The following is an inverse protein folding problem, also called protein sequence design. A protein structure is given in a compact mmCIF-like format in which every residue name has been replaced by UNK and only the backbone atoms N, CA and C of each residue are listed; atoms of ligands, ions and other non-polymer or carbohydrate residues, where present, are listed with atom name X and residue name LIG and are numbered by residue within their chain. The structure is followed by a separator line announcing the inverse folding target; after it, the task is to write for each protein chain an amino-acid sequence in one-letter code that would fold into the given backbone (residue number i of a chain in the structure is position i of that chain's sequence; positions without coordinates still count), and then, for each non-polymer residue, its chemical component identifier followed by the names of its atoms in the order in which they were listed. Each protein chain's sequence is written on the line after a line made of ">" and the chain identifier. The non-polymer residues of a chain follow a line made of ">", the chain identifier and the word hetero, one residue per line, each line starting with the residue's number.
data_IF_574186056732
#
_entry.id   IF_574186056732
#
_cell.length_a   1.000
_cell.length_b   1.000
_cell.length_c   1.000
_cell.angle_alpha   90.00
_cell.angle_beta   90.00
_cell.angle_gamma   90.00
#
_symmetry.space_group_name_H-M   'P 1'
#
loop_
_entity.id
_entity.type
_entity.pdbx_description
1 polymer ?
#
# COMPACT_ATOMS: atom_id res chain seq x y z
N UNK A 1 -7.05 -22.04 -18.44
CA UNK A 1 -6.98 -20.23 -17.77
C UNK A 1 -6.91 -20.36 -16.27
N UNK A 2 -6.43 -20.21 -15.40
CA UNK A 2 -6.67 -20.17 -13.93
C UNK A 2 -7.70 -19.20 -13.77
N UNK A 3 -8.22 -18.78 -13.12
CA UNK A 3 -9.14 -17.71 -12.52
C UNK A 3 -8.35 -16.82 -11.55
N UNK A 4 -8.66 -15.49 -11.22
CA UNK A 4 -7.75 -14.47 -11.13
C UNK A 4 -8.05 -14.91 -9.03
N UNK A 5 -6.87 -14.59 -8.37
CA UNK A 5 -6.54 -15.12 -7.10
C UNK A 5 -6.22 -13.95 -6.05
N UNK A 6 -7.06 -13.68 -5.30
CA UNK A 6 -6.21 -12.70 -4.34
C UNK A 6 -5.53 -13.08 -2.89
N UNK A 7 -4.34 -12.98 -2.96
CA UNK A 7 -3.96 -13.32 -1.41
C UNK A 7 -3.90 -11.77 -0.36
N UNK A 8 -3.72 -12.35 0.73
CA UNK A 8 -4.54 -11.50 1.89
C UNK A 8 -3.64 -11.88 2.80
N UNK A 9 -2.55 -10.68 3.50
CA UNK A 9 -1.90 -10.65 4.09
C UNK A 9 -2.77 -9.98 5.68
N UNK A 10 -2.37 -10.79 6.63
CA UNK A 10 -2.76 -10.51 8.14
C UNK A 10 -1.67 -10.15 9.24
N UNK A 11 -1.86 -9.78 10.63
CA UNK A 11 -0.70 -9.69 11.42
C UNK A 11 -1.36 -10.87 12.26
N UNK A 12 0.05 -11.82 12.37
CA UNK A 12 -0.21 -13.33 13.02
C UNK A 12 -0.13 -12.65 14.73
N UNK A 13 0.37 -11.72 14.82
CA UNK A 13 0.25 -11.71 16.34
C UNK A 13 -0.67 -11.07 16.88
N UNK A 14 -1.89 -10.49 16.08
CA UNK A 14 -3.49 -9.77 16.42
C UNK A 14 -4.27 -11.37 16.19
N UNK A 15 -3.84 -12.40 15.67
CA UNK A 15 -4.64 -13.47 15.36
C UNK A 15 -4.33 -14.22 14.32
N UNK A 16 -4.08 -13.14 12.93
CA UNK A 16 -4.17 -13.39 11.64
C UNK A 16 -3.40 -14.88 11.44
N UNK A 17 -4.25 -15.86 10.19
CA UNK A 17 -3.47 -16.76 9.78
C UNK A 17 -2.25 -16.71 8.84
N UNK A 18 -1.61 -15.38 8.92
CA UNK A 18 -0.43 -15.59 7.99
C UNK A 18 -0.72 -14.74 6.30
N UNK A 19 -1.07 -14.91 5.25
CA UNK A 19 -1.02 -15.10 3.89
C UNK A 19 -2.07 -16.02 4.03
N UNK A 20 -3.50 -15.22 3.25
CA UNK A 20 -4.78 -16.18 2.78
C UNK A 20 -5.06 -16.06 1.40
N UNK A 21 -4.88 -16.97 0.59
CA UNK A 21 -5.26 -17.09 -0.88
C UNK A 21 -7.06 -17.20 -0.87
N UNK A 22 -7.61 -16.94 -1.67
CA UNK A 22 -8.78 -16.73 -2.17
C UNK A 22 -9.10 -16.57 -3.43
N UNK A 23 -10.35 -17.39 -3.85
CA UNK A 23 -10.67 -17.51 -5.77
C UNK A 23 -11.51 -16.10 -5.53
N UNK A 24 -10.92 -15.33 -6.89
CA UNK A 24 -12.15 -14.56 -6.78
C UNK A 24 -13.42 -14.67 -8.08
N UNK A 25 -14.79 -14.99 -7.72
CA UNK A 25 -15.25 -15.01 -8.34
C UNK A 25 -15.69 -14.58 -9.86
N UNK A 26 -15.72 -14.79 -10.71
CA UNK A 26 -15.69 -14.07 -12.06
C UNK A 26 -17.02 -13.30 -12.14
N UNK A 27 -17.11 -11.63 -12.18
CA UNK A 27 -18.19 -11.34 -12.51
C UNK A 27 -18.93 -10.42 -11.13
N UNK A 28 -18.51 -11.65 -10.48
CA UNK A 28 -19.44 -11.22 -8.63
C UNK A 28 -18.14 -10.81 -7.95
N UNK A 29 -17.18 -10.85 -8.16
CA UNK A 29 -15.96 -10.58 -7.34
C UNK A 29 -15.94 -10.78 -5.90
N UNK A 30 -17.29 -11.74 -5.46
CA UNK A 30 -17.30 -12.43 -4.32
C UNK A 30 -15.55 -13.75 -4.01
N UNK A 31 -15.20 -13.18 -2.84
CA UNK A 31 -13.67 -14.12 -2.54
C UNK A 31 -14.04 -15.19 -1.56
N UNK A 32 -13.67 -16.22 -2.34
CA UNK A 32 -13.40 -17.23 -1.62
C UNK A 32 -12.47 -18.27 -1.31
N UNK A 33 -12.07 -18.27 0.42
CA UNK A 33 -10.66 -18.80 0.58
C UNK A 33 -10.25 -20.43 0.69
N UNK A 34 -9.10 -20.24 -0.02
CA UNK A 34 -8.77 -21.66 -0.18
C UNK A 34 -7.69 -21.92 0.44
N UNK A 35 -6.92 -21.56 0.76
CA UNK A 35 -5.70 -21.91 1.56
C UNK A 35 -5.38 -20.52 2.10
N UNK A 36 -4.41 -21.27 3.52
CA UNK A 36 -3.79 -20.02 4.64
C UNK A 36 -2.38 -20.51 4.74
N UNK A 37 -1.52 -19.52 5.46
CA UNK A 37 0.00 -20.17 5.52
C UNK A 37 0.27 -18.96 6.70
N UNK A 38 0.99 -19.61 8.09
CA UNK A 38 1.53 -18.68 8.42
C UNK A 38 3.17 -18.65 8.91
N UNK A 39 3.97 -19.11 7.20
CA UNK A 39 4.85 -19.42 7.49
C UNK A 39 5.84 -17.90 7.45
N UNK A 40 5.28 -17.15 7.76
CA UNK A 40 6.41 -16.17 7.96
C UNK A 40 5.00 -14.92 9.20
N UNK A 41 6.17 -14.78 9.96
CA UNK A 41 5.27 -13.88 10.94
C UNK A 41 4.58 -12.58 10.21
N UNK A 42 3.96 -11.92 10.70
CA UNK A 42 2.93 -10.66 9.89
C UNK A 42 3.16 -10.14 8.91
N UNK A 43 2.70 -11.21 7.99
CA UNK A 43 2.34 -10.57 6.68
C UNK A 43 1.97 -9.49 6.66
N UNK A 44 1.76 -8.23 6.54
CA UNK A 44 1.34 -7.09 6.58
C UNK A 44 1.07 -6.71 5.54
N UNK A 45 1.79 -6.58 4.61
CA UNK A 45 1.99 -6.00 3.40
C UNK A 45 2.46 -7.08 2.19
N UNK A 46 2.11 -7.01 0.96
CA UNK A 46 2.16 -7.94 -0.23
C UNK A 46 2.41 -7.58 -1.24
N UNK A 47 3.58 -8.06 -2.31
CA UNK A 47 3.69 -7.44 -3.22
C UNK A 47 4.00 -9.01 -4.47
N UNK A 48 3.43 -8.76 -5.72
CA UNK A 48 3.28 -9.91 -6.85
C UNK A 48 4.04 -9.88 -7.74
N UNK A 49 4.84 -11.11 -8.27
CA UNK A 49 5.86 -11.14 -9.59
C UNK A 49 5.56 -12.19 -10.38
N UNK A 50 4.05 -11.45 -11.16
CA UNK A 50 3.35 -12.60 -11.71
C UNK A 50 4.40 -13.01 -13.02
N UNK A 51 5.38 -12.40 -13.57
CA UNK A 51 6.08 -12.87 -14.32
C UNK A 51 7.11 -14.32 -14.18
N UNK A 52 7.41 -14.02 -13.10
CA UNK A 52 8.11 -15.21 -12.03
C UNK A 52 7.19 -15.94 -11.44
N UNK A 53 6.02 -15.93 -11.10
CA UNK A 53 5.38 -16.53 -10.49
C UNK A 53 5.63 -16.88 -8.56
N UNK A 54 5.74 -15.55 -8.73
CA UNK A 54 6.52 -15.73 -6.80
C UNK A 54 5.19 -14.29 -6.45
N UNK A 55 4.92 -14.51 -4.74
CA UNK A 55 4.52 -13.68 -4.29
C UNK A 55 5.97 -12.99 -3.20
N UNK A 56 5.96 -11.78 -2.68
CA UNK A 56 6.18 -11.35 -1.70
C UNK A 56 5.93 -10.70 -0.33
N UNK A 57 6.66 -11.16 0.81
CA UNK A 57 6.00 -10.59 1.90
C UNK A 57 6.67 -9.80 2.63
N UNK A 58 6.50 -8.13 3.42
CA UNK A 58 7.59 -8.22 4.69
C UNK A 58 7.04 -9.17 6.09
N UNK A 59 8.07 -9.18 6.70
CA UNK A 59 7.40 -9.38 8.06
C UNK A 59 7.79 -8.35 9.06
N UNK A 60 6.33 -8.20 9.36
CA UNK A 60 6.56 -6.76 10.32
C UNK A 60 7.18 -7.00 11.88
N UNK A 61 7.93 -7.24 11.67
CA UNK A 61 8.49 -7.47 13.38
C UNK A 61 9.75 -6.80 13.63
N UNK A 62 10.33 -7.51 14.91
CA UNK A 62 11.59 -6.61 14.75
C UNK A 62 12.42 -7.51 16.04
N UNK A 63 13.61 -8.14 14.89
CA UNK A 63 14.09 -7.40 13.44
C UNK A 63 13.02 -7.89 12.46
N UNK A 64 13.18 -6.73 11.35
CA UNK A 64 12.07 -6.93 10.34
C UNK A 64 12.33 -8.19 8.99
N UNK A 65 11.88 -8.86 8.89
CA UNK A 65 12.66 -9.67 7.69
C UNK A 65 11.54 -9.27 5.77
N UNK A 66 11.74 -9.48 4.63
CA UNK A 66 11.02 -9.92 3.49
C UNK A 66 11.05 -11.79 3.36
N UNK A 67 10.14 -12.19 3.04
CA UNK A 67 9.74 -13.34 2.65
C UNK A 67 9.43 -13.87 1.50
N UNK A 68 9.72 -14.60 0.48
CA UNK A 68 9.23 -14.78 -1.01
C UNK A 68 8.43 -16.13 -1.07
N UNK A 69 7.70 -16.54 -1.83
CA UNK A 69 6.56 -17.37 -1.97
C UNK A 69 6.27 -17.97 -3.34
N UNK A 70 6.04 -19.01 -3.84
CA UNK A 70 6.00 -19.75 -5.73
C UNK A 70 4.07 -19.40 -5.49
N UNK A 71 3.69 -18.90 -6.23
CA UNK A 71 2.18 -19.08 -6.73
C UNK A 71 1.99 -20.28 -7.37
N UNK A 72 0.68 -21.00 -6.49
CA UNK A 72 0.72 -21.93 -6.81
C UNK A 72 -0.67 -22.35 -7.10
N UNK A 73 -1.54 -23.55 -7.74
CA UNK A 73 -3.02 -23.27 -8.08
C UNK A 73 -3.78 -22.66 -7.35
N UNK A 74 -3.66 -23.50 -6.09
CA UNK A 74 -4.51 -23.52 -4.58
C UNK A 74 -4.12 -22.30 -3.42
N UNK A 75 -3.11 -21.77 -3.61
CA UNK A 75 -2.22 -20.53 -2.62
C UNK A 75 -0.77 -20.46 -3.01
N UNK A 76 0.14 -20.23 -2.21
CA UNK A 76 1.40 -19.87 -2.08
C UNK A 76 2.25 -20.87 -1.13
N UNK A 77 3.58 -21.31 -1.33
CA UNK A 77 4.34 -22.22 -0.87
C UNK A 77 5.50 -21.32 -0.16
N UNK A 78 5.99 -21.73 0.56
CA UNK A 78 7.28 -21.04 0.73
C UNK A 78 8.61 -20.94 -0.50
N UNK A 79 8.86 -19.92 -0.68
CA UNK A 79 10.37 -19.98 -1.93
C UNK A 79 11.26 -20.61 -0.86
N UNK A 80 11.77 -19.82 0.04
CA UNK A 80 12.93 -20.13 0.71
C UNK A 80 12.58 -19.35 2.29
N UNK A 81 13.82 -19.39 2.95
CA UNK A 81 13.47 -19.00 4.57
C UNK A 81 13.45 -17.10 4.05
N UNK A 82 12.99 -16.67 5.29
CA UNK A 82 12.88 -15.27 5.26
C UNK A 82 14.13 -14.41 5.36
N UNK A 83 14.52 -13.47 4.68
CA UNK A 83 15.61 -12.32 4.45
C UNK A 83 15.69 -11.56 5.68
N UNK A 84 16.51 -11.12 6.72
CA UNK A 84 16.45 -9.86 7.60
C UNK A 84 16.82 -8.55 6.52
N UNK A 85 15.62 -7.87 6.87
CA UNK A 85 16.09 -6.65 5.89
C UNK A 85 16.56 -5.70 6.42
N UNK A 86 17.77 -5.71 7.47
CA UNK A 86 18.61 -4.80 8.41
C UNK A 86 17.39 -3.33 8.74
N UNK A 87 16.34 -3.43 9.10
CA UNK A 87 15.25 -2.29 9.44
C UNK A 87 14.55 -2.95 10.47
N UNK A 88 13.56 -2.23 11.11
CA UNK A 88 13.06 -2.59 12.02
C UNK A 88 11.08 -2.42 11.48
N UNK A 89 10.60 -3.33 11.60
CA UNK A 89 8.85 -3.30 11.13
C UNK A 89 8.35 -2.78 9.79
N UNK A 90 8.95 -3.51 9.12
CA UNK A 90 8.82 -3.11 7.52
C UNK A 90 7.67 -3.14 7.48
N UNK A 91 6.63 -2.27 6.89
CA UNK A 91 5.39 -1.80 6.83
C UNK A 91 4.64 -2.17 5.51
N UNK A 92 5.56 -1.80 4.33
CA UNK A 92 5.16 -1.82 2.92
C UNK A 92 6.73 -2.26 2.06
N UNK A 93 6.14 -2.96 0.94
CA UNK A 93 7.30 -3.43 0.09
C UNK A 93 6.85 -3.54 -1.19
N UNK A 94 7.81 -3.27 -2.46
CA UNK A 94 7.67 -2.98 -3.91
C UNK A 94 9.04 -3.89 -4.22
N UNK A 95 8.59 -4.27 -5.74
CA UNK A 95 9.58 -4.20 -6.81
C UNK A 95 10.06 -3.27 -7.53
N UNK A 96 11.68 -2.86 -7.39
CA UNK A 96 12.19 -1.27 -8.26
C UNK A 96 13.27 -1.84 -8.83
N UNK A 97 13.55 -1.98 -10.28
CA UNK A 97 14.75 -1.96 -10.60
C UNK A 97 15.75 -3.19 -10.77
N UNK A 98 14.54 -4.02 -10.52
CA UNK A 98 15.36 -5.68 -10.20
C UNK A 98 15.60 -5.86 -8.58
N UNK A 99 15.41 -4.89 -7.50
CA UNK A 99 15.39 -5.21 -6.72
C UNK A 99 14.30 -5.46 -5.77
N UNK A 100 13.88 -6.35 -4.44
CA UNK A 100 12.93 -5.99 -3.28
C UNK A 100 13.69 -4.91 -2.18
N UNK A 101 12.34 -3.83 -2.44
CA UNK A 101 12.54 -2.68 -1.70
C UNK A 101 11.43 -2.64 -0.37
N UNK A 102 12.03 -2.52 0.71
CA UNK A 102 10.88 -2.46 2.10
C UNK A 102 10.89 -0.80 2.66
N UNK A 103 9.90 -0.44 2.96
CA UNK A 103 9.96 0.65 4.31
C UNK A 103 9.71 0.37 5.07
N UNK A 104 10.56 0.49 6.51
CA UNK A 104 10.56 -0.01 7.70
C UNK A 104 10.46 1.31 8.28
N UNK A 105 9.16 0.99 8.93
CA UNK A 105 8.66 2.31 9.90
C UNK A 105 9.27 2.15 11.14
N UNK A 106 9.13 1.04 11.92
CA UNK A 106 10.21 1.23 13.18
C UNK A 106 11.65 2.07 13.37
N UNK A 107 12.25 2.08 11.98
CA UNK A 107 13.44 2.43 11.85
C UNK A 107 14.14 3.84 11.14
N UNK A 108 12.78 3.94 10.68
CA UNK A 108 12.74 4.89 9.47
C UNK A 108 13.87 5.01 8.26
N UNK A 109 13.51 3.87 7.68
CA UNK A 109 14.31 3.82 6.98
C UNK A 109 14.02 2.74 5.71
N UNK A 110 14.64 2.73 4.71
CA UNK A 110 14.55 1.97 3.28
C UNK A 110 15.68 0.47 2.99
N UNK A 111 15.28 0.02 2.49
CA UNK A 111 16.48 -1.75 2.65
C UNK A 111 15.84 -1.78 0.96
N UNK A 112 16.77 -2.34 0.46
CA UNK A 112 17.20 -2.41 -0.85
C UNK A 112 17.72 -3.89 -1.02
N UNK A 113 17.06 -5.04 -1.06
CA UNK A 113 17.64 -6.17 -1.40
C UNK A 113 17.99 -6.76 -2.82
N UNK A 114 19.01 -7.51 -3.22
CA UNK A 114 19.15 -7.95 -4.44
C UNK A 114 18.31 -8.99 -4.45
N UNK A 115 18.08 -9.27 -5.66
CA UNK A 115 17.08 -10.71 -5.98
C UNK A 115 17.91 -11.64 -6.88
N UNK A 116 18.20 -13.19 -6.79
CA UNK A 116 18.83 -13.91 -7.16
C UNK A 116 18.48 -13.90 -8.75
N UNK A 117 18.50 -15.26 -10.01
CA UNK A 117 18.11 -15.07 -11.12
C UNK A 117 17.25 -15.82 -11.06
N UNK A 118 16.23 -16.66 -9.79
CA UNK A 118 15.13 -17.24 -9.98
C UNK A 118 14.55 -16.22 -8.67
N UNK A 119 14.31 -15.02 -8.67
CA UNK A 119 14.03 -14.09 -8.19
C UNK A 119 13.43 -13.94 -6.94
N UNK A 120 14.49 -14.68 -6.14
CA UNK A 120 14.67 -15.07 -4.52
C UNK A 120 14.92 -13.59 -3.85
N UNK A 121 15.00 -13.03 -2.62
CA UNK A 121 15.82 -12.44 -1.86
C UNK A 121 16.87 -13.11 -1.63
N UNK A 122 18.01 -11.88 -1.90
CA UNK A 122 19.09 -12.66 -1.45
C UNK A 122 19.59 -11.93 -0.24
N UNK A 123 21.05 -12.25 0.33
CA UNK A 123 21.73 -11.57 2.01
C UNK A 123 21.70 -10.63 1.82
N UNK A 124 22.08 -9.93 0.04
CA UNK A 124 22.60 -8.99 0.05
C UNK A 124 22.00 -7.31 0.18
N UNK A 125 21.86 -6.48 1.20
CA UNK A 125 21.13 -6.18 1.22
C UNK A 125 21.73 -4.17 1.95
N UNK A 126 21.25 -2.84 0.99
CA UNK A 126 21.43 -2.24 1.45
C UNK A 126 20.61 -1.24 2.03
N UNK A 127 20.63 0.04 3.16
CA UNK A 127 19.67 0.52 3.76
C UNK A 127 19.84 2.02 3.82
N UNK A 128 19.03 2.74 3.47
CA UNK A 128 18.75 4.07 3.22
C UNK A 128 18.28 4.52 4.60
N UNK A 129 19.01 5.29 5.49
CA UNK A 129 18.28 5.73 6.79
C UNK A 129 17.78 6.94 6.00
N UNK A 130 16.47 7.39 6.71
CA UNK A 130 16.18 8.63 6.80
C UNK A 130 16.50 9.52 7.94
N UNK A 131 16.70 10.81 8.12
CA UNK A 131 16.50 11.75 8.94
C UNK A 131 15.79 13.07 8.91
N UNK A 132 15.64 13.51 10.45
CA UNK A 132 14.29 15.00 10.24
C UNK A 132 13.23 13.70 10.98
N UNK A 133 12.60 15.02 11.47
CA UNK A 133 11.49 14.65 12.44
C UNK A 133 10.13 16.12 11.98
N UNK A 134 9.37 15.56 12.53
CA UNK A 134 7.87 16.74 12.09
C UNK A 134 7.10 17.22 13.53
N UNK A 135 6.24 17.84 13.42
CA UNK A 135 5.40 18.44 14.64
C UNK A 135 4.65 17.76 15.76
N UNK A 136 4.61 16.60 15.23
CA UNK A 136 3.74 15.38 16.11
C UNK A 136 4.73 14.94 17.24
N UNK A 137 4.57 15.52 18.08
CA UNK A 137 5.31 14.52 19.65
C UNK A 137 5.40 13.44 19.61
N UNK A 138 4.27 13.05 19.35
CA UNK A 138 3.75 11.30 19.46
C UNK A 138 4.10 10.49 18.07
N UNK A 139 4.23 10.96 17.19
CA UNK A 139 4.42 10.32 15.92
C UNK A 139 5.21 10.47 14.56
N UNK A 140 5.83 11.84 14.93
CA UNK A 140 6.59 12.59 14.27
C UNK A 140 8.41 12.78 14.99
N UNK A 141 8.92 12.38 16.17
CA UNK A 141 10.00 12.14 16.96
C UNK A 141 10.73 11.96 16.08
N UNK A 142 10.84 11.20 14.66
CA UNK A 142 11.63 11.18 13.89
C UNK A 142 11.54 10.26 12.51
N UNK A 143 11.78 9.49 11.92
CA UNK A 143 11.52 9.38 10.13
C UNK A 143 10.72 7.66 10.73
N UNK A 144 9.37 7.52 9.63
CA UNK A 144 9.33 6.27 9.83
C UNK A 144 8.35 6.49 8.42
N UNK A 145 9.28 5.66 7.43
CA UNK A 145 8.85 5.23 6.36
C UNK A 145 8.10 4.24 6.06
N UNK A 146 7.15 4.66 5.48
CA UNK A 146 5.84 3.97 5.39
C UNK A 146 5.28 3.16 3.91
N UNK A 147 5.52 4.01 2.88
CA UNK A 147 5.49 3.52 1.78
C UNK A 147 6.95 3.63 0.90
N UNK A 148 6.57 2.92 0.01
CA UNK A 148 7.74 2.35 -1.31
C UNK A 148 7.17 1.90 -2.81
N UNK A 149 7.46 2.34 -3.81
CA UNK A 149 6.51 1.94 -5.29
C UNK A 149 7.76 2.47 -5.99
N UNK A 150 7.74 2.16 -7.24
CA UNK A 150 8.27 2.83 -8.57
C UNK A 150 7.01 3.73 -9.18
N UNK A 151 8.12 4.40 -9.60
CA UNK A 151 7.22 5.48 -10.62
C UNK A 151 6.72 4.51 -12.07
N UNK A 152 5.61 5.28 -12.41
CA UNK A 152 5.05 4.51 -13.72
C UNK A 152 5.83 4.41 -14.61
N UNK A 153 7.19 4.93 -14.99
CA UNK A 153 8.57 4.68 -15.97
C UNK A 153 9.05 3.53 -15.38
N UNK A 154 9.21 2.84 -14.08
CA UNK A 154 9.96 2.15 -13.73
C UNK A 154 11.23 2.87 -12.98
N UNK A 155 11.73 4.15 -13.48
CA UNK A 155 13.10 4.87 -13.35
C UNK A 155 13.04 5.50 -12.14
N UNK A 156 12.38 5.79 -11.56
CA UNK A 156 12.36 6.19 -10.10
C UNK A 156 11.72 5.47 -9.14
N UNK A 157 12.49 5.48 -7.93
CA UNK A 157 11.76 4.66 -6.66
C UNK A 157 11.11 5.97 -5.82
N UNK A 158 10.45 5.93 -5.24
CA UNK A 158 9.48 7.08 -4.28
C UNK A 158 9.60 6.39 -2.69
N UNK A 159 9.91 7.36 -1.94
CA UNK A 159 9.82 6.25 -0.64
C UNK A 159 8.75 7.78 -0.17
N UNK A 160 7.65 7.41 0.70
CA UNK A 160 6.72 8.43 1.73
C UNK A 160 7.14 8.10 3.14
N UNK A 161 7.34 9.31 3.94
CA UNK A 161 8.25 9.29 5.08
C UNK A 161 6.82 9.99 6.35
N UNK A 162 6.26 9.15 7.11
CA UNK A 162 5.16 9.95 8.01
C UNK A 162 5.85 10.79 9.04
N UNK A 163 7.24 10.62 9.75
CA UNK A 163 7.53 11.13 10.53
C UNK A 163 8.38 12.38 10.15
N UNK A 164 8.89 12.54 8.70
CA UNK A 164 9.16 13.79 8.04
C UNK A 164 8.58 14.68 7.14
N UNK A 165 7.05 14.26 7.35
CA UNK A 165 5.93 14.99 6.10
C UNK A 165 6.77 15.18 4.94
N UNK A 166 7.43 13.78 4.43
CA UNK A 166 8.19 14.39 3.32
C UNK A 166 7.87 12.50 2.25
N UNK A 167 8.51 13.00 1.15
CA UNK A 167 8.66 12.35 -0.08
C UNK A 167 9.39 12.27 -0.88
N UNK A 168 10.38 11.21 -0.98
CA UNK A 168 12.03 11.47 -1.31
C UNK A 168 11.75 10.18 -2.13
N UNK A 169 12.66 11.32 -3.75
CA UNK A 169 12.46 10.47 -5.14
C UNK A 169 13.71 9.73 -4.81
N UNK A 170 14.22 8.33 -5.44
CA UNK A 170 15.46 7.61 -5.01
C UNK A 170 15.85 7.30 -6.89
N UNK A 171 17.37 6.99 -6.94
CA UNK A 171 17.34 5.84 -7.67
C UNK A 171 17.77 4.96 -7.61
N UNK A 172 17.55 3.64 -7.89
CA UNK A 172 17.76 2.34 -7.12
C UNK A 172 18.88 2.09 -8.13
N UNK A 173 20.58 1.57 -7.48
CA UNK A 173 21.89 1.12 -7.75
C UNK A 173 22.23 -0.11 -6.95
N UNK A 174 23.18 -1.11 -7.94
CA UNK A 174 23.76 -1.75 -7.10
C UNK A 174 24.30 -1.99 -5.67
N UNK A 175 24.24 -0.42 -5.53
CA UNK A 175 24.47 -0.05 -4.03
C UNK A 175 23.20 0.05 -3.41
N UNK A 176 22.01 0.02 -3.66
CA UNK A 176 21.07 0.50 -3.02
C UNK A 176 20.30 1.44 -3.92
N UNK A 177 19.44 1.91 -2.85
CA UNK A 177 18.39 3.19 -2.89
C UNK A 177 19.47 4.80 -2.73
N UNK A 178 19.61 5.63 -3.60
CA UNK A 178 20.16 6.69 -3.41
C UNK A 178 19.35 7.89 -3.60
N UNK A 179 18.93 8.66 -2.68
CA UNK A 179 18.51 10.11 -2.80
C UNK A 179 18.72 11.12 -3.72
N UNK A 180 17.68 10.85 -5.12
CA UNK A 180 17.85 12.16 -5.96
C UNK A 180 16.90 13.43 -5.82
N UNK A 181 15.97 13.41 -4.97
CA UNK A 181 15.63 14.19 -4.58
C UNK A 181 14.20 14.39 -3.25
N UNK A 182 13.82 15.38 -2.62
CA UNK A 182 13.21 15.40 -1.43
C UNK A 182 12.30 16.22 -1.41
N UNK A 183 11.19 15.83 -1.20
CA UNK A 183 9.66 17.04 -1.70
C UNK A 183 9.30 16.76 -0.19
N UNK A 184 8.74 18.20 0.38
CA UNK A 184 8.45 18.57 1.83
C UNK A 184 7.05 18.41 1.39
N UNK A 185 6.08 18.20 2.40
CA UNK A 185 4.73 18.04 2.64
C UNK A 185 4.01 19.02 3.82
N UNK A 186 2.82 19.18 3.91
CA UNK A 186 2.23 20.07 4.83
C UNK A 186 3.03 19.45 6.27
N UNK A 187 3.41 20.48 7.51
CA UNK A 187 4.20 20.15 8.48
C UNK A 187 3.04 19.56 9.49
N UNK A 188 2.79 18.40 10.12
CA UNK A 188 1.87 17.24 10.29
C UNK A 188 0.97 17.14 9.69
N UNK A 189 1.25 16.52 8.80
CA UNK A 189 0.61 16.13 7.77
C UNK A 189 0.36 14.39 8.09
N UNK A 190 1.78 13.86 7.95
CA UNK A 190 2.18 12.47 8.44
C UNK A 190 1.56 11.72 7.26
N UNK A 191 2.20 11.77 5.73
CA UNK A 191 2.12 11.53 4.63
C UNK A 191 2.28 9.58 4.92
N UNK A 192 1.56 8.91 4.04
CA UNK A 192 0.94 7.43 4.25
C UNK A 192 2.00 6.54 3.35
N UNK A 193 0.46 6.31 2.16
CA UNK A 193 0.73 5.40 1.55
C UNK A 193 0.90 6.68 -0.10
N UNK A 194 1.25 5.91 -1.23
CA UNK A 194 1.30 6.97 -2.72
C UNK A 194 0.47 6.29 -3.94
N UNK A 195 -0.31 6.80 -4.31
CA UNK A 195 -1.37 6.21 -5.50
C UNK A 195 -0.16 6.99 -6.75
N UNK A 196 -0.11 6.47 -8.59
CA UNK A 196 -0.64 7.43 -9.32
C UNK A 196 -1.42 7.92 -9.80
N UNK A 197 -2.00 8.54 -10.37
CA UNK A 197 -2.61 8.47 -11.45
C UNK A 197 -2.53 7.94 -13.02
N UNK A 198 -3.52 6.98 -13.54
CA UNK A 198 -2.72 6.50 -14.75
C UNK A 198 -2.37 6.69 -15.92
N UNK A 199 -2.27 7.98 -16.25
CA UNK A 199 -1.38 8.81 -16.98
C UNK A 199 -0.28 8.99 -16.60
N UNK A 200 0.09 8.87 -15.36
CA UNK A 200 1.09 8.93 -14.91
C UNK A 200 2.17 10.25 -14.93
N UNK A 201 1.12 11.05 -14.88
CA UNK A 201 1.64 12.80 -14.41
C UNK A 201 1.27 13.55 -13.31
N UNK A 202 0.22 12.70 -12.54
CA UNK A 202 0.27 12.80 -10.94
C UNK A 202 0.36 12.08 -10.18
N UNK A 203 0.90 12.11 -9.06
CA UNK A 203 0.95 11.66 -7.70
C UNK A 203 -0.06 11.95 -6.68
N UNK A 204 -0.48 11.08 -5.50
CA UNK A 204 -1.59 11.19 -4.88
C UNK A 204 -1.04 10.51 -3.57
N UNK A 205 -0.87 11.21 -3.05
CA UNK A 205 -0.21 10.92 -1.23
C UNK A 205 -1.51 11.42 0.06
N UNK A 206 -1.91 10.12 0.56
CA UNK A 206 -2.73 10.31 1.12
C UNK A 206 -2.08 10.24 2.90
N UNK A 207 -2.48 11.31 3.65
CA UNK A 207 -2.14 11.59 4.76
C UNK A 207 -2.51 11.55 6.24
N UNK A 208 -2.13 10.70 6.90
CA UNK A 208 -2.32 9.61 8.05
C UNK A 208 -3.00 10.21 9.40
N UNK A 209 -2.23 11.78 9.58
CA UNK A 209 -2.35 11.57 11.46
C UNK A 209 -3.11 13.35 10.17
N UNK A 210 -2.79 13.46 9.07
CA UNK A 210 -4.18 14.68 8.93
C UNK A 210 -5.55 14.41 8.00
N UNK A 211 -6.44 13.80 7.82
CA UNK A 211 -6.92 12.96 6.77
C UNK A 211 -7.29 13.58 5.16
N UNK A 212 -6.51 13.93 4.74
CA UNK A 212 -6.15 15.03 3.42
C UNK A 212 -5.45 13.33 2.47
N UNK A 213 -5.90 14.20 1.21
CA UNK A 213 -4.93 14.09 0.33
C UNK A 213 -4.03 14.88 -0.18
N UNK A 214 -2.68 15.02 -0.40
CA UNK A 214 -1.91 16.02 -0.79
C UNK A 214 -1.62 15.46 -2.89
N UNK A 215 -2.05 16.48 -3.59
CA UNK A 215 -1.89 16.26 -5.04
C UNK A 215 -0.48 16.87 -5.47
N UNK A 216 0.05 15.96 -6.25
CA UNK A 216 0.99 16.56 -6.85
C UNK A 216 1.39 16.63 -7.94
N UNK A 217 1.92 17.15 -9.20
CA UNK A 217 2.90 17.12 -10.04
C UNK A 217 3.46 16.49 -10.16
N UNK A 218 3.89 15.20 -11.08
CA UNK A 218 5.06 14.42 -11.52
C UNK A 218 5.70 14.46 -12.65
N UNK A 219 7.13 14.92 -12.12
CA UNK A 219 8.01 15.58 -13.68
C UNK A 219 8.84 14.08 -13.91
N UNK A 220 8.10 13.26 -14.63
CA UNK A 220 9.11 11.44 -14.57
C UNK A 220 10.64 11.55 -15.35
N UNK A 221 10.55 13.26 -15.92
CA UNK A 221 12.09 13.23 -16.70
C UNK A 221 13.17 13.50 -15.59
N UNK A 222 12.70 14.90 -15.24
CA UNK A 222 13.13 15.28 -13.71
C UNK A 222 13.76 14.47 -12.87
N UNK A 223 12.38 13.53 -12.03
CA UNK A 223 12.28 12.96 -10.65
C UNK A 223 11.84 13.60 -9.88
N UNK A 224 10.98 14.79 -9.96
CA UNK A 224 10.27 16.45 -9.08
C UNK A 224 9.13 16.16 -8.96
N UNK A 225 8.58 16.17 -7.41
CA UNK A 225 7.36 15.86 -7.34
C UNK A 225 7.17 17.63 -6.82
N UNK A 226 6.46 17.92 -7.68
CA UNK A 226 5.40 19.24 -7.04
C UNK A 226 4.29 19.43 -6.28
N UNK A 227 4.04 19.56 -5.17
CA UNK A 227 2.62 20.10 -4.45
C UNK A 227 2.41 20.48 -5.12
N UNK A 228 0.83 20.46 -5.40
CA UNK A 228 -0.21 21.81 -5.70
C UNK A 228 -1.46 21.71 -5.14
N UNK A 229 -1.85 20.92 -4.71
CA UNK A 229 -3.43 21.10 -3.51
C UNK A 229 -3.09 20.08 -2.31
N UNK A 230 -3.99 20.19 -1.76
CA UNK A 230 -4.34 19.04 -0.64
C UNK A 230 -6.03 19.25 -0.48
N UNK A 231 -6.67 18.20 -0.32
CA UNK A 231 -7.76 18.00 -0.06
C UNK A 231 -8.77 16.75 0.88
N UNK A 232 -9.64 17.41 1.61
CA UNK A 232 -10.21 16.54 2.84
C UNK A 232 -10.61 15.21 2.73
N UNK A 233 -10.27 14.36 3.14
CA UNK A 233 -10.16 12.80 2.33
C UNK A 233 -11.85 12.72 3.55
N UNK A 234 -12.77 13.23 4.20
CA UNK A 234 -13.94 13.58 5.15
C UNK A 234 -14.70 14.43 4.53
N UNK A 235 -15.76 14.54 4.76
CA UNK A 235 -16.62 15.31 5.09
C UNK A 235 -16.97 16.79 5.67
N UNK A 236 -17.24 17.71 5.70
CA UNK A 236 -16.74 19.17 6.51
C UNK A 236 -17.10 18.71 8.33
N UNK A 237 -18.18 18.23 8.37
CA UNK A 237 -19.13 18.20 9.50
C UNK A 237 -18.50 16.47 10.07
N UNK A 238 -17.67 15.53 9.51
CA UNK A 238 -17.62 14.38 10.05
C UNK A 238 -16.66 14.35 11.86
N UNK A 239 -17.23 13.80 12.76
CA UNK A 239 -16.86 14.20 13.96
C UNK A 239 -15.65 12.71 14.45
N UNK A 240 -14.93 12.90 14.94
CA UNK A 240 -13.57 11.68 15.76
C UNK A 240 -12.84 11.83 14.82
N UNK A 241 -11.39 10.92 15.56
CA UNK A 241 -10.30 10.83 15.21
C UNK A 241 -11.00 10.15 13.67
N UNK A 242 -9.99 10.44 13.04
CA UNK A 242 -9.63 9.88 11.58
C UNK A 242 -8.62 9.51 11.01
N UNK A 243 -8.15 8.00 10.49
CA UNK A 243 -6.75 8.22 10.34
C UNK A 243 -6.26 7.39 8.96
N UNK A 244 -6.53 8.19 7.59
CA UNK A 244 -5.84 7.53 6.57
C UNK A 244 -5.11 6.71 6.41
N UNK A 245 -5.65 5.41 5.61
CA UNK A 245 -4.83 4.15 5.43
C UNK A 245 -3.95 3.65 3.98
N UNK A 246 -4.73 3.17 3.56
CA UNK A 246 -4.66 2.80 1.74
C UNK A 246 -5.34 4.51 1.20
N UNK A 247 -4.37 4.55 0.27
CA UNK A 247 -5.16 4.73 -0.93
C UNK A 247 -4.90 4.00 -2.69
N UNK A 248 -5.62 4.10 -3.78
CA UNK A 248 -5.76 3.83 -4.95
C UNK A 248 -6.67 4.56 -5.74
N UNK A 249 -6.06 4.17 -6.97
CA UNK A 249 -6.28 5.18 -8.23
C UNK A 249 -7.02 4.31 -9.03
N UNK A 250 -8.67 4.73 -9.77
CA UNK A 250 -9.24 3.97 -10.44
C UNK A 250 -8.28 3.56 -12.00
N UNK A 251 -8.54 2.75 -12.68
CA UNK A 251 -7.92 2.67 -13.89
C UNK A 251 -8.12 3.80 -15.25
N UNK A 252 -9.12 4.10 -15.20
CA UNK A 252 -10.11 5.12 -16.12
C UNK A 252 -9.68 6.75 -15.51
N UNK A 253 -8.96 6.46 -14.66
CA UNK A 253 -8.57 8.21 -14.02
C UNK A 253 -9.72 8.96 -13.58
N UNK A 254 -10.65 8.22 -13.05
CA UNK A 254 -11.96 9.33 -12.93
C UNK A 254 -12.12 9.42 -11.34
N UNK A 255 -11.52 8.12 -10.34
CA UNK A 255 -11.79 8.15 -8.97
C UNK A 255 -10.65 7.78 -8.20
N UNK A 256 -10.70 8.46 -6.77
CA UNK A 256 -9.55 7.67 -6.14
C UNK A 256 -10.35 7.26 -4.81
N UNK A 257 -9.78 6.28 -4.17
CA UNK A 257 -10.27 5.66 -2.85
C UNK A 257 -9.25 5.31 -1.79
N UNK A 258 -10.03 6.15 -0.85
CA UNK A 258 -9.14 6.22 0.44
C UNK A 258 -9.82 5.44 1.63
N UNK A 259 -9.03 4.59 2.26
CA UNK A 259 -9.64 3.81 3.75
C UNK A 259 -9.20 5.02 4.75
N UNK A 260 -10.35 5.29 5.58
CA UNK A 260 -10.00 5.62 7.14
C UNK A 260 -10.16 5.18 8.39
N UNK A 261 -9.40 4.78 9.11
CA UNK A 261 -9.64 3.96 10.59
C UNK A 261 -9.84 5.32 11.61
N UNK A 262 -10.43 4.35 12.39
CA UNK A 262 -11.30 5.42 13.53
C UNK A 262 -12.57 5.48 13.00
N UNK A 263 -12.89 6.23 12.09
CA UNK A 263 -14.10 6.57 11.19
C UNK A 263 -14.51 6.02 10.26
N UNK A 264 -13.86 4.46 10.17
CA UNK A 264 -14.02 2.95 9.32
C UNK A 264 -15.25 3.45 8.31
N UNK A 265 -14.87 4.02 7.12
CA UNK A 265 -15.32 4.77 5.72
C UNK A 265 -13.73 4.21 4.61
N UNK A 266 -14.63 4.39 4.14
CA UNK A 266 -13.92 4.61 2.57
C UNK A 266 -14.88 5.48 1.86
N UNK A 267 -13.60 7.15 1.59
CA UNK A 267 -13.43 8.33 0.84
C UNK A 267 -13.76 7.86 -0.58
N UNK A 268 -14.46 8.39 -1.51
CA UNK A 268 -14.35 8.26 -2.87
C UNK A 268 -14.29 9.90 -3.59
N UNK A 269 -13.20 10.22 -3.90
CA UNK A 269 -12.86 11.06 -4.87
C UNK A 269 -12.43 11.25 -6.21
N UNK A 270 -13.53 12.13 -6.82
CA UNK A 270 -13.84 12.27 -7.68
C UNK A 270 -12.50 13.46 -8.69
N UNK A 271 -12.19 13.02 -9.62
CA UNK A 271 -10.80 13.63 -10.55
C UNK A 271 -11.47 14.11 -11.66
N UNK A 272 -11.18 15.33 -11.73
CA UNK A 272 -11.07 15.86 -13.05
C UNK A 272 -10.29 15.49 -14.16
N UNK A 273 -10.54 16.32 -15.62
CA UNK A 273 -10.25 15.35 -16.09
C UNK A 273 -8.74 15.38 -16.30
N UNK A 274 -8.31 16.76 -15.82
CA UNK A 274 -7.24 16.77 -15.96
C UNK A 274 -5.64 15.60 -14.62
N UNK A 275 -6.64 15.40 -13.50
CA UNK A 275 -6.57 14.97 -12.53
C UNK A 275 -5.53 15.45 -11.47
N UNK A 276 -6.00 16.95 -11.65
CA UNK A 276 -5.16 17.75 -10.50
C UNK A 276 -6.23 18.10 -9.70
N UNK A 277 -7.69 18.26 -9.67
CA UNK A 277 -8.32 18.75 -9.09
C UNK A 277 -9.35 17.31 -8.46
N UNK A 278 -9.49 17.26 -6.75
CA UNK A 278 -10.28 16.52 -6.23
C UNK A 278 -11.54 16.85 -5.54
N UNK A 279 -12.71 16.07 -5.83
CA UNK A 279 -14.19 16.60 -5.04
C UNK A 279 -14.30 15.62 -4.10
N UNK A 280 -14.52 15.41 -2.83
CA UNK A 280 -15.21 14.54 -2.25
C UNK A 280 -16.91 14.11 -2.85
N UNK A 281 -17.15 12.63 -3.56
CA UNK A 281 -18.13 12.16 -4.38
C UNK A 281 -19.02 11.52 -3.25
N UNK A 282 -17.95 10.98 -2.20
CA UNK A 282 -18.71 9.78 -1.53
C UNK A 282 -18.20 9.66 -0.25
N UNK A 283 -18.80 9.28 1.01
CA UNK A 283 -17.70 8.80 2.26
C UNK A 283 -18.80 7.71 2.58
N UNK A 284 -18.81 6.45 2.08
CA UNK A 284 -18.95 4.56 2.89
C UNK A 284 -18.46 4.12 3.86
N UNK A 285 -19.52 3.39 4.77
CA UNK A 285 -19.20 2.35 5.67
C UNK A 285 -18.07 1.28 5.04
N UNK A 286 -16.99 1.15 5.50
CA UNK A 286 -16.12 0.37 5.18
C UNK A 286 -16.41 -1.14 4.77
N UNK A 287 -17.51 -1.14 6.38
CA UNK A 287 -18.13 -2.63 6.30
C UNK A 287 -17.67 -3.57 7.25
N UNK A 288 -16.67 -2.93 7.98
CA UNK A 288 -15.86 -3.52 9.33
C UNK A 288 -15.31 -2.09 10.49
N UNK A 289 -14.32 -2.27 10.68
CA UNK A 289 -13.56 -1.77 11.38
C UNK A 289 -11.77 -1.90 11.29
N UNK A 290 -11.30 -0.65 11.15
CA UNK A 290 -10.26 -0.30 11.44
C UNK A 290 -9.99 -0.80 9.60
N UNK A 291 -10.43 0.04 8.73
CA UNK A 291 -9.89 -0.51 7.06
C UNK A 291 -8.21 -0.01 7.10
N UNK A 292 -7.24 -1.40 6.92
CA UNK A 292 -6.27 -1.23 6.64
C UNK A 292 -5.49 -0.63 5.67
N UNK A 293 -5.79 -0.93 4.45
CA UNK A 293 -5.88 -1.29 2.82
C UNK A 293 -6.67 -1.66 1.94
N UNK A 294 -6.60 -0.50 1.04
CA UNK A 294 -7.84 -1.00 -0.39
C UNK A 294 -7.36 -1.26 -1.66
N UNK A 295 -7.88 -2.33 -2.25
CA UNK A 295 -7.85 -3.24 -3.60
C UNK A 295 -8.56 -3.11 -4.55
N UNK A 296 -7.99 -2.33 -5.62
CA UNK A 296 -9.47 -2.35 -6.55
C UNK A 296 -8.89 -3.84 -7.82
N UNK A 297 -9.94 -4.71 -8.05
CA UNK A 297 -10.40 -5.46 -8.79
C UNK A 297 -9.46 -5.17 -10.44
N UNK A 298 -8.29 -5.91 -10.67
CA UNK A 298 -7.85 -5.55 -12.09
C UNK A 298 -8.52 -4.98 -13.09
N UNK A 299 -9.94 -5.27 -13.14
CA UNK A 299 -11.20 -4.65 -14.28
C UNK A 299 -11.52 -3.68 -13.90
N UNK A 300 -11.30 -2.92 -12.46
CA UNK A 300 -11.68 -1.94 -12.34
C UNK A 300 -13.38 -1.88 -11.39
N UNK A 301 -13.70 -2.70 -11.23
CA UNK A 301 -14.89 -3.35 -11.33
C UNK A 301 -15.37 -3.37 -9.95
N UNK A 302 -14.73 -3.91 -8.89
CA UNK A 302 -14.75 -4.21 -7.64
C UNK A 302 -13.53 -3.35 -6.71
N UNK A 303 -13.86 -3.20 -5.43
CA UNK A 303 -13.07 -2.88 -4.29
C UNK A 303 -13.12 -3.24 -3.19
N UNK A 304 -12.05 -4.21 -2.89
CA UNK A 304 -11.93 -4.53 -1.34
C UNK A 304 -11.06 -3.64 -0.38
N UNK A 305 -11.62 -3.90 0.73
CA UNK A 305 -11.51 -3.36 2.07
C UNK A 305 -10.81 -4.59 2.87
N UNK A 306 -9.51 -4.14 3.28
CA UNK A 306 -9.16 -4.97 4.77
C UNK A 306 -9.58 -4.71 6.08
N UNK A 307 -10.39 -4.92 6.57
CA UNK A 307 -10.88 -4.37 8.30
C UNK A 307 -9.88 -5.39 9.50
N UNK A 308 -8.61 -4.68 9.47
CA UNK A 308 -7.92 -5.11 10.51
C UNK A 308 -8.52 -5.69 11.55
N UNK A 309 -9.34 -4.59 12.44
CA UNK A 309 -10.12 -4.98 13.46
C UNK A 309 -11.10 -6.05 14.20
N UNK A 310 -12.34 -5.70 12.74
CA UNK A 310 -13.16 -6.82 12.70
C UNK A 310 -12.49 -8.03 12.17
N UNK A 311 -11.20 -8.39 11.40
CA UNK A 311 -11.02 -9.39 10.25
C UNK A 311 -11.59 -10.00 9.78
N UNK A 312 -12.01 -9.01 8.63
CA UNK A 312 -12.54 -9.18 7.00
C UNK A 312 -12.19 -8.51 6.35
N UNK A 313 -12.21 -9.08 4.87
CA UNK A 313 -12.09 -8.39 3.51
C UNK A 313 -13.38 -8.28 2.91
N UNK A 314 -14.22 -7.04 3.05
CA UNK A 314 -15.57 -6.50 2.72
C UNK A 314 -15.15 -6.26 1.34
N UNK A 315 -16.18 -7.05 0.28
CA UNK A 315 -16.41 -6.47 -1.01
C UNK A 315 -17.05 -5.36 -1.88
N UNK A 316 -16.63 -4.96 -2.32
CA UNK A 316 -18.28 -3.41 -3.02
C UNK A 316 -17.84 -3.70 -4.61
N UNK A 317 -19.09 -3.56 -5.11
CA UNK A 317 -19.55 -3.28 -6.30
C UNK A 317 -18.97 -2.47 -6.85
N UNK A 318 -18.28 -1.43 -7.85
CA UNK A 318 -18.08 -0.13 -8.41
C UNK A 318 -19.50 0.25 -9.27
N UNK A 319 -20.12 1.37 -8.59
CA UNK A 319 -20.76 2.14 -9.51
C UNK A 319 -19.87 2.93 -10.45
N UNK A 320 -19.95 2.48 -12.23
CA UNK A 320 -19.37 2.99 -13.06
C UNK A 320 -19.44 4.19 -13.41
N UNK A 321 -20.78 5.16 -12.78
CA UNK A 321 -21.19 6.37 -13.01
C UNK A 321 -20.52 7.01 -11.79
N UNK A 322 -20.32 6.82 -10.95
CA UNK A 322 -20.49 7.45 -9.88
C UNK A 322 -18.93 7.36 -9.37
N UNK A 323 -18.28 5.99 -9.11
CA UNK A 323 -17.37 5.13 -8.61
C UNK A 323 -17.59 5.00 -6.97
N UNK A 324 -19.34 4.89 -6.44
CA UNK A 324 -19.61 4.99 -5.59
C UNK A 324 -19.47 3.35 -5.14
N UNK A 325 -18.87 2.64 -3.81
CA UNK A 325 -18.57 0.87 -3.77
C UNK A 325 -20.12 0.99 -3.38
N UNK A 326 -20.86 -0.38 -3.67
CA UNK A 326 -21.52 -0.82 -2.98
C UNK A 326 -21.31 -1.85 -2.83
N UNK A 327 -21.34 -2.63 -1.35
CA UNK A 327 -21.08 -3.84 -0.50
C UNK A 327 -21.80 -4.86 -1.02
N UNK A 328 -21.10 -5.97 -1.61
CA UNK A 328 -21.96 -6.89 -2.09
C UNK A 328 -21.69 -8.43 -1.03
N UNK A 329 -20.46 -8.33 0.01
CA UNK A 329 -20.23 -9.45 0.53
C UNK A 329 -18.92 -9.42 1.19
N UNK A 330 -18.35 -10.12 2.28
CA UNK A 330 -17.23 -10.04 2.82
C UNK A 330 -16.55 -11.60 3.17
N UNK A 331 -15.18 -11.62 3.12
CA UNK A 331 -14.85 -12.88 3.80
C UNK A 331 -14.28 -12.60 5.43
N UNK A 332 -14.39 -13.65 5.95
CA UNK A 332 -13.24 -13.53 6.95
C UNK A 332 -12.13 -14.06 7.21
N UNK A 333 -11.30 -13.10 7.56
CA UNK A 333 -9.61 -13.22 7.42
C UNK A 333 -9.63 -12.56 8.70
N UNK A 334 -8.84 -12.96 9.76
CA UNK A 334 -8.68 -12.10 10.70
C UNK A 334 -7.38 -11.41 10.57
N UNK A 335 -7.44 -10.33 11.59
CA UNK A 335 -6.15 -9.21 11.10
C UNK A 335 -5.65 -9.03 9.78
N UNK A 336 -6.55 -9.25 8.75
CA UNK A 336 -6.57 -8.50 7.73
C UNK A 336 -5.65 -7.53 7.39
N UNK A 337 -5.04 -6.76 6.57
CA UNK A 337 -4.00 -5.86 6.65
C UNK A 337 -3.60 -5.69 4.94
N UNK A 338 -4.08 -6.13 3.90
CA UNK A 338 -3.49 -5.86 2.62
C UNK A 338 -4.25 -6.68 1.55
N UNK A 339 -4.24 -6.65 0.34
CA UNK A 339 -4.95 -7.66 -0.74
C UNK A 339 -4.23 -7.29 -1.89
N UNK A 340 -3.68 -8.30 -2.48
CA UNK A 340 -3.10 -8.28 -4.15
C UNK A 340 -3.86 -9.22 -4.66
N UNK A 341 -3.52 -8.89 -6.03
CA UNK A 341 -4.34 -9.93 -7.30
C UNK A 341 -2.97 -10.88 -8.21
N UNK A 342 -3.26 -11.80 -8.17
CA UNK A 342 -2.68 -12.67 -9.10
C UNK A 342 -3.25 -13.59 -10.33
#
# INVERSE_FOLDING_TARGET
>A
MHGLRAHIGSFTSAGGRGVVTAAVGPGTGALTALQATDAVADPSFLTVDPVRGLLYAVSETDPGAAAAFRLTDEGVEPAGPAVPVAGVHPTHLALAAGHLVTANYGSGSVSTLSLGADGLPTGDVAVLRHEGSGPDAGRQEGPHAHWVGADPTGRWLLSVDLGTDSVRVCRVTGDGAAVHGETPLRAGSGPRHLAFHPRGHRAYVVNELAPTVTVLAWDADRGELTPLDEVRALPEDAEGPAYASGIVAAADGRFLYTALRGHDSVSVLALDDTGSALTLEANVPCGGDWPRDLALHPQGTHLYVANERSGDVTCFALDEATGVPLRTGALPVPAASCVVFA
#
